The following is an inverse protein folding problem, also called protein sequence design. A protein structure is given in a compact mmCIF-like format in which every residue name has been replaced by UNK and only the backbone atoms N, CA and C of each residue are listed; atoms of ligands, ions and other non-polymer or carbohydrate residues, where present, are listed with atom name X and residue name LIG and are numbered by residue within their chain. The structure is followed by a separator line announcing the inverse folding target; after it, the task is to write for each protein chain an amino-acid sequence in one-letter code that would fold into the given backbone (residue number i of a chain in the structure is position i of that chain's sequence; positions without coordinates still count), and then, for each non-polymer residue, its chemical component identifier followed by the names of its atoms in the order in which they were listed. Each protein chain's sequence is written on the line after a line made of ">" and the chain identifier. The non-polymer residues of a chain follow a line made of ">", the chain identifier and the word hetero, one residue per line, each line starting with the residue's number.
data_IF_415397175252
#
_entry.id   IF_415397175252
#
_cell.length_a   1.000
_cell.length_b   1.000
_cell.length_c   1.000
_cell.angle_alpha   90.00
_cell.angle_beta   90.00
_cell.angle_gamma   90.00
#
_symmetry.space_group_name_H-M   'P 1'
#
loop_
_entity.id
_entity.type
_entity.pdbx_description
1 polymer ?
#
# COMPACT_ATOMS: atom_id res chain seq x y z
N UNK A 1 7.01 42.38 -23.35
CA UNK A 1 7.12 42.95 -22.11
C UNK A 1 5.67 42.77 -21.02
N UNK A 2 5.20 41.78 -20.66
CA UNK A 2 3.92 42.49 -19.77
C UNK A 2 4.02 41.52 -18.37
N UNK A 3 5.08 42.43 -17.44
CA UNK A 3 4.95 42.01 -16.23
C UNK A 3 3.43 42.57 -15.78
N UNK A 4 2.36 41.42 -15.23
CA UNK A 4 1.55 41.71 -14.91
C UNK A 4 1.71 42.09 -13.04
N UNK A 5 2.23 43.32 -12.82
CA UNK A 5 1.67 43.81 -11.98
C UNK A 5 0.81 44.49 -11.27
N UNK A 6 0.10 43.16 -10.13
CA UNK A 6 -0.83 43.32 -9.09
C UNK A 6 -1.03 44.11 -8.21
N UNK A 7 -1.06 45.46 -8.35
CA UNK A 7 -1.51 46.56 -7.48
C UNK A 7 -2.73 45.80 -6.27
N UNK A 8 -1.99 45.97 -5.23
CA UNK A 8 -3.10 45.57 -4.25
C UNK A 8 -3.08 47.11 -3.07
N UNK A 9 -3.84 48.17 -3.59
CA UNK A 9 -3.93 48.94 -2.73
C UNK A 9 -4.87 48.60 -1.08
N UNK A 10 -4.47 48.85 -0.20
CA UNK A 10 -5.25 48.73 0.75
C UNK A 10 -5.70 49.86 1.11
N UNK A 11 -6.86 50.09 2.28
CA UNK A 11 -7.59 51.24 2.36
C UNK A 11 -7.14 52.77 3.17
N UNK A 12 -5.86 52.55 3.07
CA UNK A 12 -5.09 53.58 4.07
C UNK A 12 -3.60 54.16 2.86
N UNK A 13 -4.13 54.26 1.80
CA UNK A 13 -3.62 55.62 0.54
C UNK A 13 -2.04 54.97 0.74
N UNK A 14 -1.89 53.39 1.13
CA UNK A 14 -0.43 53.17 0.83
C UNK A 14 0.04 51.94 -0.44
N UNK A 15 0.14 52.01 -1.76
CA UNK A 15 0.08 51.37 -2.60
C UNK A 15 1.57 50.71 -2.12
N UNK A 16 1.76 49.46 -2.27
CA UNK A 16 3.09 48.47 -1.97
C UNK A 16 3.20 47.74 -3.46
N UNK A 17 4.55 47.22 -4.16
CA UNK A 17 4.27 46.99 -4.96
C UNK A 17 5.18 45.80 -4.79
N UNK A 18 4.66 44.55 -4.50
CA UNK A 18 5.27 43.00 -3.76
C UNK A 18 5.74 42.52 -5.45
N UNK A 19 7.49 42.53 -5.05
CA UNK A 19 7.83 41.78 -6.25
C UNK A 19 7.51 40.12 -5.83
N UNK A 20 6.13 39.44 -5.49
CA UNK A 20 5.84 38.55 -5.47
C UNK A 20 5.75 37.66 -6.44
N UNK A 21 6.61 37.08 -7.44
CA UNK A 21 6.82 36.08 -8.70
C UNK A 21 7.48 35.05 -8.19
N UNK A 22 8.38 35.15 -7.34
CA UNK A 22 9.39 33.95 -7.15
C UNK A 22 9.06 32.67 -6.19
N UNK A 23 8.06 33.00 -5.21
CA UNK A 23 7.79 32.44 -4.11
C UNK A 23 6.64 31.20 -4.43
N UNK A 24 5.53 31.90 -4.72
CA UNK A 24 4.89 31.22 -5.23
C UNK A 24 4.70 30.13 -5.90
N UNK A 25 5.65 29.94 -6.88
CA UNK A 25 6.07 28.91 -7.91
C UNK A 25 6.44 27.55 -7.13
N UNK A 26 7.25 27.73 -5.74
CA UNK A 26 7.50 26.18 -5.49
C UNK A 26 6.48 26.10 -4.15
N UNK A 27 5.79 26.38 -3.99
CA UNK A 27 4.50 25.69 -3.18
C UNK A 27 3.84 25.50 -4.08
N UNK A 28 3.13 25.45 -5.53
CA UNK A 28 2.31 25.10 -6.40
C UNK A 28 2.75 23.26 -7.02
N UNK A 29 4.15 23.39 -6.46
CA UNK A 29 5.07 21.83 -6.76
C UNK A 29 5.16 21.17 -5.74
N UNK A 30 4.20 21.37 -4.17
CA UNK A 30 4.13 20.33 -3.88
C UNK A 30 3.28 19.28 -4.44
N UNK A 31 4.27 17.98 -4.78
CA UNK A 31 3.46 17.01 -4.90
C UNK A 31 2.75 16.51 -3.80
N UNK A 32 1.50 16.80 -3.52
CA UNK A 32 0.79 15.96 -2.56
C UNK A 32 0.70 14.46 -2.96
N UNK A 33 1.80 14.12 -3.59
CA UNK A 33 1.93 12.67 -4.00
C UNK A 33 2.63 12.12 -2.64
N UNK A 34 1.74 12.08 -1.43
CA UNK A 34 1.63 11.42 -0.31
C UNK A 34 1.07 10.20 -0.90
N UNK A 35 1.64 9.79 -2.02
CA UNK A 35 1.86 7.70 -2.60
C UNK A 35 2.04 7.51 -0.97
N UNK A 36 1.01 6.86 -0.48
CA UNK A 36 1.03 5.90 0.47
C UNK A 36 1.63 4.57 0.23
N UNK A 37 3.04 5.05 0.20
CA UNK A 37 4.23 3.73 -0.17
C UNK A 37 3.86 2.82 0.48
N UNK A 38 2.82 1.33 -0.04
CA UNK A 38 3.01 0.34 0.11
C UNK A 38 4.19 -0.46 0.77
N UNK A 39 4.06 -1.65 1.54
CA UNK A 39 5.29 -2.08 1.37
C UNK A 39 6.16 -3.06 -0.05
N UNK A 40 7.15 -3.49 0.32
CA UNK A 40 7.51 -4.13 -1.11
C UNK A 40 8.23 -5.20 -0.75
N UNK A 41 7.64 -6.21 -2.02
CA UNK A 41 8.42 -7.52 -1.12
C UNK A 41 8.97 -7.84 -2.93
N UNK A 42 9.74 -8.69 -2.69
CA UNK A 42 10.76 -8.99 -3.19
C UNK A 42 11.35 -10.60 -3.57
N UNK A 43 10.85 -11.46 -4.96
CA UNK A 43 11.12 -12.49 -4.28
C UNK A 43 11.56 -13.51 -5.81
N UNK A 44 11.73 -14.54 -6.42
CA UNK A 44 11.98 -15.31 -7.14
C UNK A 44 10.98 -16.37 -7.46
N UNK A 45 10.95 -16.45 -8.83
CA UNK A 45 9.77 -17.63 -9.37
C UNK A 45 9.97 -19.09 -8.46
N UNK A 46 9.24 -19.47 -8.12
CA UNK A 46 9.36 -20.98 -7.66
C UNK A 46 9.45 -20.79 -6.11
N UNK A 47 9.72 -19.78 -5.47
CA UNK A 47 10.30 -19.57 -4.14
C UNK A 47 8.91 -19.26 -3.19
N UNK A 48 8.97 -19.24 -2.05
CA UNK A 48 7.73 -18.71 -0.73
C UNK A 48 7.86 -17.41 -0.63
N UNK A 49 6.69 -16.47 -0.56
CA UNK A 49 7.11 -15.51 0.02
C UNK A 49 6.20 -15.47 1.23
N UNK A 50 6.68 -14.83 2.48
CA UNK A 50 5.95 -14.07 3.46
C UNK A 50 5.58 -12.46 3.58
N UNK A 51 4.36 -12.44 3.93
CA UNK A 51 3.73 -11.40 3.73
C UNK A 51 3.67 -10.96 5.04
N UNK A 52 4.10 -9.86 5.79
CA UNK A 52 3.63 -9.68 7.23
C UNK A 52 2.85 -8.11 7.40
N UNK A 53 1.74 -7.97 7.91
CA UNK A 53 0.54 -7.03 7.92
C UNK A 53 0.25 -6.81 9.74
N UNK A 54 0.81 -6.03 10.11
CA UNK A 54 0.29 -5.52 11.35
C UNK A 54 -0.81 -4.74 11.34
N UNK A 55 -1.46 -4.79 12.55
CA UNK A 55 -2.35 -4.25 12.45
C UNK A 55 -2.71 -3.80 14.72
N UNK A 56 -3.38 -2.44 14.71
CA UNK A 56 -3.82 -2.05 16.22
C UNK A 56 -4.68 -3.19 16.81
N UNK A 57 -3.95 -2.96 17.97
CA UNK A 57 -5.04 -4.12 19.20
C UNK A 57 -6.77 -3.76 19.29
N UNK A 58 -7.21 -2.96 19.01
CA UNK A 58 -8.76 -2.89 18.61
C UNK A 58 -9.34 -3.64 17.70
N UNK A 59 -8.05 -3.97 16.95
CA UNK A 59 -8.68 -5.28 15.65
C UNK A 59 -8.40 -6.68 15.90
N UNK A 60 -7.60 -7.13 16.99
CA UNK A 60 -7.37 -8.13 17.59
C UNK A 60 -8.58 -9.23 17.24
N UNK A 61 -10.09 -8.99 16.92
CA UNK A 61 -11.46 -9.76 16.81
C UNK A 61 -11.57 -9.65 15.46
N UNK A 62 -11.14 -8.72 14.45
CA UNK A 62 -11.50 -8.49 13.25
C UNK A 62 -10.87 -9.29 12.27
N UNK A 63 -11.67 -10.23 11.77
CA UNK A 63 -11.41 -11.06 10.64
C UNK A 63 -10.31 -10.78 9.82
N UNK A 64 -9.31 -11.22 9.09
CA UNK A 64 -8.32 -10.74 8.66
C UNK A 64 -8.17 -11.16 7.35
N UNK A 65 -8.08 -10.67 6.04
CA UNK A 65 -7.64 -11.08 4.63
C UNK A 65 -7.00 -10.73 3.67
N UNK A 66 -6.62 -11.28 2.54
CA UNK A 66 -5.72 -10.55 1.26
C UNK A 66 -6.51 -10.82 0.37
N UNK A 67 -6.07 -9.98 -0.20
CA UNK A 67 -6.89 -9.78 -1.55
C UNK A 67 -5.78 -8.92 -2.67
N UNK A 68 -6.31 -9.26 -3.84
CA UNK A 68 -5.59 -8.53 -5.08
C UNK A 68 -5.95 -7.52 -5.80
N UNK A 69 -5.67 -6.38 -5.89
CA UNK A 69 -5.80 -5.41 -6.79
C UNK A 69 -6.85 -5.87 -7.67
N UNK A 70 -8.28 -4.85 -7.92
CA UNK A 70 -8.71 -3.67 -6.99
C UNK A 70 -8.89 -3.66 -5.78
N UNK A 71 -9.28 -5.61 -5.37
CA UNK A 71 -10.01 -5.52 -3.72
C UNK A 71 -11.23 -4.65 -3.71
N UNK A 72 -12.18 -4.88 -4.21
CA UNK A 72 -13.25 -4.37 -4.46
C UNK A 72 -14.48 -5.41 -4.29
N UNK A 73 -14.45 -6.72 -4.21
CA UNK A 73 -15.36 -7.80 -4.45
C UNK A 73 -15.06 -8.72 -3.96
N UNK A 74 -15.62 -9.83 -3.56
CA UNK A 74 -14.88 -10.72 -3.12
C UNK A 74 -14.05 -11.79 -3.62
N UNK A 75 -14.48 -11.62 -4.99
CA UNK A 75 -13.56 -12.55 -5.86
C UNK A 75 -11.92 -11.88 -6.37
N UNK A 76 -12.21 -10.91 -5.30
CA UNK A 76 -10.34 -10.26 -5.75
C UNK A 76 -9.69 -11.32 -4.06
N UNK A 77 -10.62 -11.33 -3.57
CA UNK A 77 -10.05 -12.29 -2.03
C UNK A 77 -9.61 -13.47 -2.10
N UNK A 78 -8.29 -13.54 -1.87
CA UNK A 78 -7.29 -14.44 -2.01
C UNK A 78 -7.57 -15.86 -0.95
N UNK A 79 -7.54 -15.15 0.30
CA UNK A 79 -8.01 -15.82 1.86
C UNK A 79 -8.15 -14.97 2.74
N UNK A 80 -8.53 -15.40 3.55
CA UNK A 80 -9.43 -15.52 4.57
C UNK A 80 -9.71 -15.95 5.95
N UNK A 81 -9.24 -15.14 6.75
CA UNK A 81 -9.10 -15.86 8.29
C UNK A 81 -10.35 -14.93 9.54
N UNK A 82 -11.13 -15.67 10.14
CA UNK A 82 -12.11 -15.27 11.16
C UNK A 82 -11.46 -16.07 12.36
N UNK A 83 -10.59 -17.02 12.63
CA UNK A 83 -9.87 -17.22 14.37
C UNK A 83 -8.37 -16.68 13.98
N UNK A 84 -8.59 -15.77 15.34
CA UNK A 84 -6.81 -15.88 15.71
C UNK A 84 -6.33 -17.02 15.63
N UNK A 85 -4.68 -17.06 15.64
CA UNK A 85 -4.06 -18.16 16.06
C UNK A 85 -4.15 -19.61 15.31
N UNK A 86 -4.91 -19.35 14.22
CA UNK A 86 -5.29 -20.78 13.53
C UNK A 86 -4.39 -20.45 12.03
N UNK A 87 -4.35 -21.26 11.25
CA UNK A 87 -3.46 -21.39 9.90
C UNK A 87 -4.66 -22.03 8.97
N UNK A 88 -5.06 -20.93 8.53
CA UNK A 88 -6.23 -21.55 6.76
C UNK A 88 -5.49 -21.30 5.84
N UNK A 89 -5.46 -22.22 4.96
CA UNK A 89 -4.59 -22.68 3.55
C UNK A 89 -5.42 -23.04 2.40
N UNK A 90 -5.53 -22.12 1.34
CA UNK A 90 -6.13 -22.23 0.09
C UNK A 90 -5.26 -22.49 -0.88
N UNK A 91 -5.34 -23.91 -1.52
CA UNK A 91 -4.31 -23.66 -2.96
C UNK A 91 -2.51 -23.65 -2.37
N UNK A 92 -1.90 -22.24 -2.84
CA UNK A 92 -0.58 -21.83 -2.87
C UNK A 92 -0.81 -20.71 -1.64
N UNK A 93 -2.02 -20.18 -1.03
CA UNK A 93 -1.84 -19.29 -0.29
C UNK A 93 -2.14 -20.18 1.31
N UNK A 94 -1.39 -19.05 2.54
CA UNK A 94 -1.75 -19.95 3.55
C UNK A 94 -2.03 -18.49 4.41
N UNK A 95 -3.02 -18.22 5.71
CA UNK A 95 -2.71 -17.13 6.46
C UNK A 95 -2.61 -17.25 7.87
N UNK A 96 -1.93 -17.00 9.15
CA UNK A 96 -2.14 -17.10 10.18
C UNK A 96 -2.03 -15.30 10.62
N UNK A 97 -3.02 -15.32 11.79
CA UNK A 97 -3.20 -14.05 12.64
C UNK A 97 -2.43 -14.50 13.68
N UNK A 98 -1.70 -13.67 14.31
CA UNK A 98 -0.97 -13.91 15.24
C UNK A 98 -1.34 -13.04 16.60
N UNK A 99 -1.98 -13.24 17.39
CA UNK A 99 -2.42 -12.10 18.37
C UNK A 99 -1.66 -11.43 18.95
N UNK A 100 -0.47 -12.29 19.75
CA UNK A 100 0.34 -12.08 20.31
C UNK A 100 1.58 -10.69 19.66
N UNK A 101 1.79 -11.08 18.41
CA UNK A 101 2.33 -10.26 17.67
C UNK A 101 1.60 -8.94 17.01
N UNK A 102 0.52 -9.02 16.83
CA UNK A 102 -0.14 -8.22 16.46
C UNK A 102 -0.11 -8.01 14.79
N UNK A 103 -0.05 -9.05 14.23
CA UNK A 103 -0.18 -9.40 12.78
C UNK A 103 -0.79 -10.74 12.44
N UNK A 104 -0.26 -10.40 11.03
CA UNK A 104 -1.29 -11.49 10.68
C UNK A 104 -0.50 -11.80 8.98
N UNK A 105 0.11 -12.93 8.93
CA UNK A 105 1.24 -13.49 7.99
C UNK A 105 0.32 -14.46 7.13
N UNK A 106 0.64 -13.48 5.54
CA UNK A 106 0.07 -14.34 4.34
C UNK A 106 1.53 -15.28 3.82
N UNK A 107 1.45 -16.50 3.11
CA UNK A 107 1.93 -17.35 3.05
C UNK A 107 1.76 -17.69 1.15
N UNK A 108 2.52 -17.23 0.48
CA UNK A 108 2.45 -17.52 -1.25
C UNK A 108 3.69 -18.59 -1.35
N UNK A 109 3.32 -19.45 -1.87
CA UNK A 109 3.46 -20.97 -2.10
C UNK A 109 4.02 -20.87 -3.53
N UNK A 110 5.48 -21.87 -4.27
CA UNK A 110 5.77 -21.49 -5.55
C UNK A 110 5.21 -20.59 -6.22
N UNK A 111 6.07 -19.53 -6.05
CA UNK A 111 5.57 -18.33 -6.65
C UNK A 111 5.65 -18.07 -8.39
N UNK A 112 5.05 -17.45 -9.01
CA UNK A 112 5.12 -17.24 -10.81
C UNK A 112 5.09 -15.97 -10.52
N UNK A 113 5.68 -15.73 -11.99
CA UNK A 113 6.04 -14.22 -12.49
C UNK A 113 4.70 -13.23 -12.62
N UNK A 114 3.50 -14.20 -13.09
CA UNK A 114 2.21 -13.40 -12.90
C UNK A 114 1.77 -13.23 -11.15
N UNK A 115 2.50 -13.84 -10.36
CA UNK A 115 2.27 -13.08 -9.04
C UNK A 115 2.64 -11.97 -8.84
N UNK A 116 3.54 -11.19 -9.89
CA UNK A 116 3.47 -10.01 -9.71
C UNK A 116 2.52 -8.97 -9.15
N UNK A 117 2.51 -7.82 -8.63
CA UNK A 117 1.57 -7.00 -8.45
C UNK A 117 1.12 -6.16 -7.45
N UNK A 118 -0.44 -5.81 -7.37
CA UNK A 118 -0.67 -5.29 -5.89
C UNK A 118 -1.60 -5.70 -5.41
N UNK A 119 -1.15 -6.02 -3.96
CA UNK A 119 -2.05 -6.59 -3.53
C UNK A 119 -2.89 -6.20 -2.00
N UNK A 120 -3.65 -6.19 -1.60
CA UNK A 120 -3.71 -5.51 -0.37
C UNK A 120 -4.03 -6.43 1.33
N UNK A 121 -3.67 -6.10 2.41
CA UNK A 121 -4.06 -6.67 4.07
C UNK A 121 -4.86 -5.69 4.05
N UNK A 122 -6.27 -6.70 4.58
CA UNK A 122 -7.39 -6.48 4.85
C UNK A 122 -8.06 -6.81 6.13
N UNK A 123 -8.73 -5.87 6.80
CA UNK A 123 -9.06 -5.55 7.91
C UNK A 123 -10.64 -5.88 7.97
N UNK A 124 -11.59 -6.96 7.89
CA UNK A 124 -13.01 -6.92 7.48
C UNK A 124 -14.10 -6.16 8.88
N UNK A 125 -14.02 -4.96 8.60
CA UNK A 125 -14.80 -4.16 9.51
C UNK A 125 -16.18 -3.86 8.64
N UNK A 126 -17.34 -4.41 9.69
CA UNK A 126 -18.81 -3.95 9.53
C UNK A 126 -18.85 -2.61 8.74
N UNK A 127 -18.44 -1.96 8.67
CA UNK A 127 -18.53 -0.24 7.98
C UNK A 127 -17.86 -0.21 6.27
N UNK A 128 -16.67 -0.06 7.03
CA UNK A 128 -15.38 0.10 5.88
C UNK A 128 -14.34 -0.64 6.35
N UNK A 129 -13.67 -1.31 5.24
CA UNK A 129 -12.80 -1.95 5.37
C UNK A 129 -11.19 -1.10 5.47
N UNK A 130 -10.02 -1.79 6.70
CA UNK A 130 -9.21 -0.88 6.39
C UNK A 130 -8.26 -1.62 5.45
N UNK A 131 -7.58 -1.36 4.36
CA UNK A 131 -6.50 -1.85 3.97
C UNK A 131 -5.70 -1.35 3.78
N UNK A 132 -4.54 -1.97 3.85
CA UNK A 132 -2.82 -1.56 3.35
C UNK A 132 -2.24 -2.48 2.50
N UNK A 133 -1.74 -1.30 1.45
CA UNK A 133 -0.68 -2.07 0.38
C UNK A 133 0.32 -2.64 0.85
N UNK A 134 0.33 -3.76 -0.47
CA UNK A 134 1.58 -4.36 -0.64
C UNK A 134 1.81 -4.56 -2.06
N UNK A 135 3.29 -4.47 -3.11
CA UNK A 135 3.39 -4.55 -3.92
C UNK A 135 4.12 -5.95 -3.99
N UNK A 136 3.90 -6.74 -5.12
CA UNK A 136 5.02 -7.94 -4.28
C UNK A 136 5.73 -7.78 -6.08
N UNK A 137 6.87 -7.92 -6.44
CA UNK A 137 7.57 -8.04 -7.55
C UNK A 137 8.47 -9.13 -7.49
N UNK A 138 7.87 -10.73 -8.58
CA UNK A 138 8.84 -11.54 -8.53
C UNK A 138 9.52 -11.59 -10.08
N UNK A 139 10.71 -12.21 -9.55
CA UNK A 139 11.55 -11.85 -10.59
C UNK A 139 12.01 -13.36 -11.63
N UNK A 140 12.44 -13.63 -12.44
CA UNK A 140 12.52 -15.23 -13.02
C UNK A 140 14.45 -15.22 -12.42
N UNK A 141 14.25 -16.58 -11.91
CA UNK A 141 15.40 -17.19 -11.24
C UNK A 141 16.51 -17.14 -12.43
N UNK A 142 18.17 -16.80 -12.04
CA UNK A 142 19.16 -16.90 -12.97
C UNK A 142 19.58 -18.18 -12.72
N UNK A 143 19.23 -18.84 -14.12
CA UNK A 143 20.05 -20.10 -14.99
C UNK A 143 21.57 -19.63 -14.46
N UNK A 144 22.05 -20.01 -13.60
CA UNK A 144 23.76 -20.24 -13.95
C UNK A 144 23.71 -21.60 -14.55
N UNK A 145 24.09 -21.09 -15.60
CA UNK A 145 24.80 -22.00 -17.14
C UNK A 145 26.34 -22.13 -16.05
N UNK A 146 26.40 -23.04 -15.07
CA UNK A 146 27.06 -23.47 -14.80
C UNK A 146 27.90 -24.85 -16.05
N UNK A 147 28.60 -24.40 -17.17
CA UNK A 147 29.53 -25.05 -17.57
C UNK A 147 30.69 -26.18 -16.58
#
# INVERSE_FOLDING_TARGET
>A
MNTLVKILCLFIGKCFIFPFLSIFHNVLFLPSVLMKSGTVYVSTEGETVKISCSYPDRHINTPKYFCRDPCTSSEHVLIKNVKPDQVVSDGRYSLIDSVNGRSFTVTIKHLRLTDSGVYYCGLDQWFKDTLKKVNLSVHQGRYSNSL
#
